data_IF_920798374435
#
_entry.id   IF_920798374435
#
_cell.length_a   1.000
_cell.length_b   1.000
_cell.length_c   1.000
_cell.angle_alpha   90.00
_cell.angle_beta   90.00
_cell.angle_gamma   90.00
#
_symmetry.space_group_name_H-M   'P 1'
#
loop_
_entity.id
_entity.type
_entity.pdbx_description
1 polymer ?
#
# COMPACT_ATOMS: atom_id res chain seq x y z
N UNK A 1 -16.50 7.46 -8.51
CA UNK A 1 -15.78 6.37 -7.95
C UNK A 1 -15.12 7.07 -6.52
N UNK A 2 -14.70 8.43 -6.25
CA UNK A 2 -14.20 9.42 -5.44
C UNK A 2 -15.33 9.28 -3.95
N UNK A 3 -16.68 8.79 -4.00
CA UNK A 3 -17.65 9.21 -3.21
C UNK A 3 -17.63 7.69 -2.72
N UNK A 4 -17.28 6.87 -3.08
CA UNK A 4 -17.46 5.15 -2.40
C UNK A 4 -15.90 5.11 -1.52
N UNK A 5 -15.11 6.25 -1.40
CA UNK A 5 -13.38 6.13 -1.05
C UNK A 5 -13.68 6.86 0.45
N UNK A 6 -13.90 8.34 0.15
CA UNK A 6 -14.27 9.05 0.87
C UNK A 6 -15.89 8.80 2.00
N UNK A 7 -16.39 8.04 1.44
CA UNK A 7 -17.33 6.67 2.31
C UNK A 7 -16.74 6.63 3.11
N UNK A 8 -15.54 5.24 2.65
CA UNK A 8 -15.24 4.69 3.70
C UNK A 8 -14.22 5.21 4.67
N UNK A 9 -13.24 6.21 3.93
CA UNK A 9 -12.49 7.18 4.82
C UNK A 9 -13.12 7.87 6.69
N UNK A 10 -14.48 8.36 5.68
CA UNK A 10 -15.43 8.78 6.68
C UNK A 10 -16.05 8.34 7.99
N UNK A 11 -16.50 6.71 7.71
CA UNK A 11 -16.85 5.76 8.18
C UNK A 11 -15.80 5.17 9.12
N UNK A 12 -15.16 5.12 8.80
CA UNK A 12 -13.19 4.58 9.73
C UNK A 12 -13.05 6.02 10.51
N UNK A 13 -13.10 7.09 10.25
CA UNK A 13 -12.40 8.39 10.93
C UNK A 13 -14.18 8.53 11.86
N UNK A 14 -15.36 8.19 11.35
CA UNK A 14 -16.62 8.45 12.34
C UNK A 14 -16.87 7.28 13.63
N UNK A 15 -16.29 6.27 12.92
CA UNK A 15 -16.18 5.05 13.99
C UNK A 15 -15.41 5.16 15.11
N UNK A 16 -14.10 6.54 14.84
CA UNK A 16 -12.86 6.28 16.15
C UNK A 16 -13.82 7.53 16.55
N UNK A 17 -14.25 8.19 16.04
CA UNK A 17 -15.00 9.65 16.65
C UNK A 17 -15.78 9.19 18.04
N UNK A 18 -16.85 8.48 17.01
CA UNK A 18 -17.80 7.72 17.79
C UNK A 18 -17.29 6.91 19.02
N UNK A 19 -16.35 6.23 18.84
CA UNK A 19 -15.85 5.58 20.00
C UNK A 19 -15.28 6.70 21.35
N UNK A 20 -14.71 7.99 20.84
CA UNK A 20 -14.16 8.61 21.34
C UNK A 20 -15.22 9.35 22.24
N UNK A 21 -16.53 9.66 21.65
CA UNK A 21 -17.72 10.68 22.05
C UNK A 21 -18.39 9.30 22.78
N UNK A 22 -18.65 8.28 22.37
CA UNK A 22 -19.33 7.61 23.51
C UNK A 22 -18.48 7.24 25.20
N UNK A 23 -17.19 6.93 25.05
CA UNK A 23 -16.01 7.09 26.25
C UNK A 23 -16.71 8.37 26.58
N UNK A 24 -16.58 9.03 26.30
CA UNK A 24 -16.45 11.00 26.87
C UNK A 24 -17.82 11.04 27.63
N UNK A 25 -19.03 10.42 27.11
CA UNK A 25 -20.26 10.34 27.37
C UNK A 25 -20.90 9.70 28.46
N UNK A 26 -19.74 8.31 28.75
CA UNK A 26 -20.06 7.43 29.39
C UNK A 26 -19.01 7.75 30.38
N UNK A 27 -18.08 8.29 30.96
CA UNK A 27 -17.19 8.85 31.86
C UNK A 27 -18.54 9.78 32.32
N UNK A 28 -18.55 10.67 31.77
CA UNK A 28 -19.30 11.99 32.37
C UNK A 28 -20.73 11.64 33.05
N UNK A 29 -21.19 10.63 32.05
CA UNK A 29 -22.38 9.39 33.04
C UNK A 29 -22.06 8.92 34.13
N UNK A 30 -20.42 8.61 34.39
CA UNK A 30 -20.12 7.84 35.59
C UNK A 30 -19.68 9.16 36.76
N UNK A 31 -19.20 9.96 36.41
CA UNK A 31 -18.78 10.99 37.16
C UNK A 31 -20.43 11.97 37.47
N UNK A 32 -21.41 11.83 37.01
CA UNK A 32 -22.48 12.21 37.28
C UNK A 32 -23.27 11.71 38.18
N UNK A 33 -23.03 10.60 38.00
CA UNK A 33 -23.53 9.24 39.08
C UNK A 33 -23.16 8.99 40.35
N UNK A 34 -21.78 9.34 40.10
CA UNK A 34 -20.53 9.43 41.43
C UNK A 34 -20.78 10.57 42.37
N UNK A 35 -21.21 11.49 41.65
CA UNK A 35 -21.78 12.88 42.69
C UNK A 35 -23.08 12.79 43.22
N UNK A 36 -23.90 11.92 42.71
CA UNK A 36 -25.28 11.61 42.82
C UNK A 36 -25.18 10.65 44.26
N UNK A 37 -24.79 9.49 43.93
CA UNK A 37 -24.78 8.83 44.85
C UNK A 37 -23.87 9.53 46.29
N UNK A 38 -22.81 10.14 46.14
CA UNK A 38 -22.14 10.66 46.95
C UNK A 38 -22.83 11.77 48.15
N UNK A 39 -23.64 12.27 47.09
CA UNK A 39 -24.48 13.53 48.20
C UNK A 39 -25.94 12.82 48.90
N UNK A 40 -26.59 11.95 48.04
CA UNK A 40 -27.93 11.32 48.43
C UNK A 40 -28.08 9.76 49.00
N UNK A 41 -26.76 9.18 49.09
CA UNK A 41 -26.63 7.38 49.67
C UNK A 41 -25.42 7.51 50.46
N UNK A 42 -24.69 7.81 50.05
CA UNK A 42 -23.56 8.32 51.22
C UNK A 42 -22.51 6.32 51.11
N UNK A 43 -22.99 5.70 49.40
CA UNK A 43 -22.58 4.13 49.18
C UNK A 43 -21.35 4.61 48.76
N UNK A 44 -19.96 4.54 48.85
CA UNK A 44 -18.36 5.11 48.50
C UNK A 44 -17.95 3.93 47.89
N UNK A 45 -18.70 2.42 48.03
CA UNK A 45 -18.16 1.25 47.33
C UNK A 45 -18.67 1.27 46.23
N UNK A 46 -19.83 1.39 45.60
CA UNK A 46 -21.14 1.13 44.42
C UNK A 46 -20.47 2.81 43.34
N UNK A 47 -19.84 3.72 44.32
CA UNK A 47 -19.15 4.69 43.19
C UNK A 47 -18.08 4.46 42.97
N UNK A 48 -17.54 3.94 43.48
CA UNK A 48 -15.66 3.64 42.96
C UNK A 48 -15.74 2.63 42.51
N UNK A 49 -16.71 1.31 42.34
CA UNK A 49 -16.61 0.09 41.31
C UNK A 49 -16.98 0.97 39.78
N UNK A 50 -18.03 1.56 40.12
CA UNK A 50 -18.41 2.53 38.88
C UNK A 50 -17.16 2.92 37.95
N UNK A 51 -16.92 3.85 38.74
CA UNK A 51 -15.33 4.22 38.25
C UNK A 51 -14.36 3.68 38.02
N UNK A 52 -14.26 2.61 38.62
CA UNK A 52 -13.25 1.53 37.98
C UNK A 52 -13.65 0.79 36.73
N UNK A 53 -14.65 0.21 36.62
CA UNK A 53 -15.32 -0.31 35.58
C UNK A 53 -15.56 1.15 33.90
N UNK A 54 -15.29 2.39 34.17
CA UNK A 54 -14.53 3.19 33.07
C UNK A 54 -13.70 3.26 32.95
N UNK A 55 -12.81 3.27 33.96
CA UNK A 55 -11.14 3.36 33.65
C UNK A 55 -10.73 2.01 33.11
N UNK A 56 -11.73 0.45 33.27
CA UNK A 56 -11.48 -0.58 32.06
C UNK A 56 -11.29 -0.57 31.15
N UNK A 57 -12.02 -0.02 30.45
CA UNK A 57 -12.51 0.30 29.04
C UNK A 57 -12.02 1.37 28.49
N UNK A 58 -10.93 2.21 28.52
CA UNK A 58 -10.15 3.03 28.37
C UNK A 58 -8.47 2.80 27.69
N UNK A 59 -8.06 1.60 28.15
CA UNK A 59 -7.17 0.45 27.41
C UNK A 59 -7.48 -0.01 26.18
N UNK A 60 -8.99 -0.68 26.31
CA UNK A 60 -9.44 -1.45 24.86
C UNK A 60 -9.34 -0.71 24.15
N UNK A 61 -9.82 0.77 23.98
CA UNK A 61 -10.24 1.61 23.23
C UNK A 61 -8.94 2.09 22.42
N UNK A 62 -8.01 2.83 23.12
CA UNK A 62 -7.03 2.77 23.02
C UNK A 62 -5.56 1.86 22.49
N UNK A 63 -5.90 0.96 22.76
CA UNK A 63 -5.43 -0.34 21.83
C UNK A 63 -5.55 -0.47 20.71
N UNK A 64 -7.37 -0.26 20.40
CA UNK A 64 -7.69 -0.67 19.15
C UNK A 64 -7.11 0.79 18.20
N UNK A 65 -7.14 2.04 18.65
CA UNK A 65 -7.09 2.76 18.32
C UNK A 65 -5.46 2.69 17.82
N UNK A 66 -4.41 2.65 18.62
CA UNK A 66 -2.91 2.50 18.35
C UNK A 66 -2.64 1.08 17.35
N UNK A 67 -3.59 0.18 17.49
CA UNK A 67 -3.44 -1.09 16.69
C UNK A 67 -3.64 -0.63 14.99
N UNK A 68 -4.94 0.07 15.11
CA UNK A 68 -5.24 0.15 13.68
C UNK A 68 -4.10 1.35 13.12
N UNK A 69 -4.20 2.21 13.84
CA UNK A 69 -3.05 3.04 13.45
C UNK A 69 -2.17 2.47 13.35
N UNK A 70 -1.32 1.98 13.91
CA UNK A 70 0.26 1.56 13.63
C UNK A 70 0.14 0.29 12.00
N UNK A 71 -0.88 -0.21 12.46
CA UNK A 71 -1.48 -1.42 11.11
C UNK A 71 -1.19 -0.48 9.48
N UNK A 72 -1.80 0.84 9.81
CA UNK A 72 -1.82 1.80 8.84
C UNK A 72 -0.39 2.35 7.84
N UNK A 73 0.16 2.53 9.83
CA UNK A 73 1.55 3.29 9.28
C UNK A 73 2.34 2.50 8.67
N UNK A 74 2.66 0.68 9.28
CA UNK A 74 3.43 -0.09 8.48
C UNK A 74 2.44 -0.51 7.22
N UNK A 75 1.59 -0.65 6.84
CA UNK A 75 1.03 -0.99 5.43
C UNK A 75 1.74 0.36 4.19
N UNK A 76 1.49 1.42 4.92
CA UNK A 76 2.48 2.19 4.17
C UNK A 76 3.81 2.30 3.99
N UNK A 77 4.85 1.85 4.92
CA UNK A 77 6.05 1.58 4.80
C UNK A 77 6.30 0.39 3.86
N UNK A 78 5.73 -1.00 4.13
CA UNK A 78 6.05 -1.73 3.12
C UNK A 78 5.17 -1.68 1.97
N UNK A 79 4.44 -0.71 1.55
CA UNK A 79 4.15 -0.22 0.06
C UNK A 79 5.18 0.51 -0.59
N UNK A 80 6.03 1.69 0.69
CA UNK A 80 6.79 2.53 0.16
C UNK A 80 7.93 1.42 -0.50
N UNK A 81 8.66 0.93 0.48
CA UNK A 81 9.68 -0.31 0.19
C UNK A 81 9.74 -0.96 -0.94
N UNK A 82 8.30 -1.34 -1.13
CA UNK A 82 8.14 -2.33 -2.43
C UNK A 82 8.01 -1.36 -3.66
N UNK A 83 7.27 0.07 -3.50
CA UNK A 83 7.54 1.14 -4.81
C UNK A 83 9.17 1.31 -5.14
N UNK A 84 9.82 1.53 -4.32
CA UNK A 84 11.12 1.27 -4.34
C UNK A 84 11.95 0.53 -5.24
N UNK A 85 11.71 -0.35 -4.51
CA UNK A 85 13.02 -1.59 -5.31
C UNK A 85 11.94 -1.83 -6.48
N UNK A 86 10.53 -1.88 -6.90
CA UNK A 86 10.31 -1.52 -8.23
C UNK A 86 11.05 -0.21 -9.18
N UNK A 87 10.65 0.78 -8.53
CA UNK A 87 11.34 1.85 -9.05
C UNK A 87 12.85 1.64 -9.59
N UNK A 88 13.66 1.38 -8.96
CA UNK A 88 14.73 0.83 -9.17
C UNK A 88 14.82 -0.52 -10.30
N UNK A 89 14.02 -1.36 -10.30
CA UNK A 89 14.09 -2.46 -11.06
C UNK A 89 13.45 -1.76 -12.52
N UNK A 90 12.73 -1.23 -12.57
CA UNK A 90 12.27 -0.51 -13.79
C UNK A 90 13.62 0.38 -14.08
N UNK A 91 14.09 0.94 -13.57
CA UNK A 91 15.64 1.88 -13.86
C UNK A 91 16.36 0.70 -14.14
N UNK A 92 16.77 0.14 -14.06
CA UNK A 92 17.70 -1.37 -14.44
C UNK A 92 17.36 -1.49 -15.60
N UNK A 93 16.13 -1.91 -16.03
CA UNK A 93 15.46 -2.59 -16.97
C UNK A 93 15.78 -1.49 -18.04
N UNK A 94 15.41 -0.01 -17.48
CA UNK A 94 15.30 1.18 -19.01
C UNK A 94 16.81 1.24 -19.31
N UNK A 95 17.67 1.08 -18.89
CA UNK A 95 19.33 1.33 -19.03
C UNK A 95 19.63 0.31 -19.97
N UNK A 96 19.40 -1.19 -19.92
CA UNK A 96 19.56 -2.46 -20.75
C UNK A 96 18.59 -2.34 -22.10
N UNK A 97 17.12 -1.39 -21.57
CA UNK A 97 16.88 -1.16 -23.46
C UNK A 97 17.61 -0.41 -23.76
N UNK A 98 18.49 1.18 -23.34
CA UNK A 98 19.16 1.50 -24.03
C UNK A 98 20.30 1.15 -24.72
N UNK A 99 21.10 -0.14 -23.98
CA UNK A 99 21.87 -0.78 -24.38
C UNK A 99 21.49 -1.85 -25.59
N UNK A 100 20.54 -2.53 -25.12
CA UNK A 100 19.91 -3.24 -26.60
C UNK A 100 19.49 -2.35 -27.71
N UNK A 101 19.17 -1.15 -27.40
CA UNK A 101 18.71 -0.26 -28.58
C UNK A 101 20.20 0.29 -29.24
N UNK A 102 20.87 0.40 -28.73
CA UNK A 102 22.39 0.77 -29.30
C UNK A 102 22.70 -0.26 -29.98
N UNK A 103 23.06 -1.22 -29.22
CA UNK A 103 23.62 -2.55 -30.12
C UNK A 103 22.57 -3.10 -31.05
N UNK A 104 21.32 -3.12 -31.02
CA UNK A 104 20.51 -3.48 -32.21
C UNK A 104 20.80 -2.02 -33.72
N UNK A 105 21.00 -0.89 -33.17
CA UNK A 105 21.38 0.18 -33.97
C UNK A 105 22.36 -0.03 -35.05
N UNK A 106 23.49 -0.29 -34.22
CA UNK A 106 25.21 -0.31 -34.97
C UNK A 106 25.06 -1.67 -35.66
N UNK A 107 24.24 -2.96 -35.35
CA UNK A 107 24.21 -4.03 -36.66
C UNK A 107 23.50 -3.75 -37.42
N UNK A 108 22.26 -3.01 -37.33
CA UNK A 108 21.29 -2.23 -38.34
C UNK A 108 22.22 -1.25 -39.42
N UNK A 109 23.21 -0.54 -38.97
CA UNK A 109 24.23 0.49 -39.41
C UNK A 109 25.07 -0.85 -40.13
N UNK A 110 25.76 -1.28 -39.63
CA UNK A 110 26.62 -2.47 -40.40
C UNK A 110 26.08 -3.51 -41.04
N UNK A 111 24.58 -4.26 -41.10
CA UNK A 111 23.98 -4.38 -42.42
C UNK A 111 23.68 -3.73 -43.34
N UNK A 112 23.09 -2.01 -43.51
CA UNK A 112 22.79 -0.89 -44.11
C UNK A 112 24.35 -0.92 -45.20
N UNK A 113 25.29 -0.70 -44.59
CA UNK A 113 26.58 -0.68 -45.24
C UNK A 113 27.67 -1.71 -45.75
N UNK A 114 27.58 -3.07 -45.04
CA UNK A 114 28.32 -3.66 -45.80
C UNK A 114 27.27 -5.05 -46.00
N UNK A 115 26.44 -5.62 -45.79
CA UNK A 115 25.10 -6.56 -46.57
C UNK A 115 25.50 -8.18 -45.67
N UNK A 116 25.93 -7.74 -44.38
CA UNK A 116 26.38 -8.90 -43.61
C UNK A 116 25.48 -8.86 -43.07
N UNK A 117 25.00 -10.55 -42.94
CA UNK A 117 23.75 -11.06 -42.33
C UNK A 117 23.50 -11.06 -40.91
N UNK A 118 22.56 -10.55 -39.92
CA UNK A 118 22.18 -10.14 -39.02
C UNK A 118 22.65 -11.52 -38.05
N UNK A 119 23.59 -11.27 -37.30
CA UNK A 119 24.11 -12.53 -36.32
C UNK A 119 23.60 -12.38 -35.11
N UNK A 120 22.27 -13.00 -34.03
CA UNK A 120 21.97 -12.80 -32.51
C UNK A 120 23.33 -12.73 -31.98
N UNK A 121 24.06 -12.17 -31.08
CA UNK A 121 25.09 -12.31 -30.62
C UNK A 121 24.87 -12.89 -29.23
N UNK A 122 25.78 -13.82 -28.42
CA UNK A 122 25.42 -14.31 -27.32
C UNK A 122 25.51 -13.31 -25.93
N UNK A 123 25.92 -12.27 -26.04
CA UNK A 123 25.80 -10.74 -25.49
C UNK A 123 24.23 -9.68 -25.51
N UNK A 124 23.52 -10.19 -26.94
CA UNK A 124 22.56 -10.11 -27.17
C UNK A 124 21.16 -10.80 -26.22
N UNK A 125 21.59 -12.37 -26.61
CA UNK A 125 20.82 -12.85 -26.07
C UNK A 125 20.55 -13.04 -24.15
N UNK A 126 21.73 -12.85 -24.04
CA UNK A 126 22.12 -12.57 -22.16
C UNK A 126 21.32 -11.19 -21.66
N UNK A 127 21.40 -10.57 -22.72
CA UNK A 127 20.22 -9.27 -22.55
C UNK A 127 18.79 -9.14 -22.16
N UNK A 128 18.71 -9.93 -23.24
CA UNK A 128 17.31 -10.12 -23.34
C UNK A 128 16.58 -11.19 -22.58
N UNK A 129 17.35 -12.38 -22.04
CA UNK A 129 17.20 -12.92 -20.75
C UNK A 129 16.97 -12.35 -19.76
N UNK A 130 17.72 -11.10 -19.37
CA UNK A 130 18.07 -10.34 -18.37
C UNK A 130 16.88 -9.47 -18.20
N UNK A 131 16.46 -9.13 -19.22
CA UNK A 131 15.02 -8.03 -18.86
C UNK A 131 13.87 -8.65 -18.60
N UNK A 132 14.02 -10.18 -19.71
CA UNK A 132 12.63 -11.02 -19.41
C UNK A 132 12.58 -11.41 -17.89
N UNK A 133 13.93 -11.52 -17.35
CA UNK A 133 13.68 -11.98 -15.64
C UNK A 133 13.17 -10.67 -15.11
N UNK A 134 13.88 -9.31 -15.11
CA UNK A 134 13.37 -8.14 -14.69
C UNK A 134 11.81 -7.69 -15.04
N UNK A 135 11.17 -8.11 -16.07
CA UNK A 135 9.73 -7.70 -16.58
C UNK A 135 8.69 -8.56 -15.51
N UNK A 136 9.29 -9.70 -15.66
CA UNK A 136 8.54 -10.99 -14.59
C UNK A 136 8.71 -10.44 -13.00
N UNK A 137 10.12 -10.18 -12.51
CA UNK A 137 9.58 -9.52 -11.27
C UNK A 137 8.89 -8.14 -11.20
N UNK A 138 8.89 -7.58 -11.84
CA UNK A 138 8.20 -5.83 -12.32
C UNK A 138 7.10 -6.38 -11.85
N UNK A 139 6.01 -6.94 -12.95
CA UNK A 139 4.86 -7.85 -12.98
C UNK A 139 4.20 -8.29 -11.41
N UNK A 140 5.22 -8.94 -10.62
CA UNK A 140 4.82 -9.80 -9.57
C UNK A 140 4.81 -9.18 -8.38
N UNK A 141 6.05 -7.77 -8.42
CA UNK A 141 5.37 -6.64 -7.50
C UNK A 141 4.65 -5.32 -7.88
N UNK A 142 3.96 -5.45 -8.80
CA UNK A 142 2.93 -4.45 -9.77
C UNK A 142 1.78 -4.68 -8.98
N UNK A 143 1.36 -5.88 -9.02
CA UNK A 143 0.15 -6.84 -8.81
C UNK A 143 0.02 -6.53 -6.92
N UNK A 144 1.08 -6.73 -5.95
CA UNK A 144 1.42 -6.36 -4.81
C UNK A 144 1.06 -4.71 -4.41
N UNK A 145 1.43 -3.95 -5.20
CA UNK A 145 1.23 -2.25 -5.31
C UNK A 145 0.18 -2.10 -5.70
N UNK A 146 -0.60 -2.98 -6.97
CA UNK A 146 -2.11 -2.58 -7.18
C UNK A 146 -3.21 -2.95 -5.74
N UNK A 147 -2.89 -4.33 -5.41
CA UNK A 147 -3.55 -4.52 -4.59
C UNK A 147 -3.33 -3.93 -2.47
N UNK A 148 -2.36 -3.16 -2.84
CA UNK A 148 -2.55 -2.17 -1.29
C UNK A 148 -2.69 -0.80 -1.62
N UNK A 149 -2.27 0.21 -3.07
CA UNK A 149 -2.31 1.21 -3.33
C UNK A 149 -3.75 2.03 -3.05
N UNK A 150 -4.18 2.86 -2.66
CA UNK A 150 -4.51 3.47 -2.68
C UNK A 150 -5.47 4.72 -3.79
N UNK A 151 -3.95 5.15 -4.96
CA UNK A 151 -3.60 5.78 -5.96
C UNK A 151 -4.66 5.01 -6.58
N UNK A 152 -5.89 5.23 -7.42
CA UNK A 152 -6.41 4.89 -8.42
C UNK A 152 -5.97 5.34 -9.80
N UNK A 153 -4.62 6.20 -10.15
CA UNK A 153 -4.03 6.58 -11.38
C UNK A 153 -2.85 5.36 -11.40
N UNK A 154 -2.64 5.30 -10.25
CA UNK A 154 -1.14 4.06 -10.10
C UNK A 154 -1.65 2.90 -10.61
N UNK A 155 -3.17 2.23 -10.00
CA UNK A 155 -3.37 1.18 -10.36
C UNK A 155 -3.98 1.28 -12.08
N UNK A 156 -4.41 1.86 -12.39
CA UNK A 156 -4.82 1.97 -13.85
C UNK A 156 -3.56 1.89 -14.72
N UNK A 157 -2.29 2.47 -14.58
CA UNK A 157 -0.58 2.36 -15.11
C UNK A 157 -0.32 1.48 -15.11
N UNK A 158 -0.33 0.90 -13.88
CA UNK A 158 0.41 -0.55 -13.50
C UNK A 158 -0.68 -1.95 -13.91
N UNK A 159 -2.05 -1.88 -14.32
CA UNK A 159 -3.04 -2.46 -15.05
C UNK A 159 -2.50 -2.52 -16.52
N UNK A 160 -2.58 -1.56 -17.43
CA UNK A 160 -2.15 -1.28 -18.63
C UNK A 160 -0.15 -1.48 -19.14
N UNK A 161 0.25 -1.72 -18.05
CA UNK A 161 1.62 -2.03 -18.38
C UNK A 161 1.46 -3.85 -18.27
N UNK A 162 0.64 -4.07 -16.90
CA UNK A 162 0.67 -5.78 -16.94
C UNK A 162 -0.08 -6.09 -18.45
N UNK A 163 -1.10 -5.90 -18.96
CA UNK A 163 -1.36 -6.14 -20.28
C UNK A 163 -0.56 -5.91 -21.13
N UNK A 164 -0.37 -4.85 -21.32
CA UNK A 164 0.99 -4.88 -22.50
C UNK A 164 2.06 -5.76 -22.79
N UNK A 165 2.43 -6.53 -21.03
CA UNK A 165 3.38 -7.37 -20.67
C UNK A 165 2.82 -9.19 -21.35
N UNK A 166 1.11 -8.79 -20.95
CA UNK A 166 0.60 -9.94 -21.56
C UNK A 166 0.59 -10.24 -23.13
N UNK A 167 0.38 -8.93 -23.82
CA UNK A 167 0.34 -8.49 -25.31
C UNK A 167 1.44 -9.12 -25.95
N UNK A 168 2.67 -8.90 -25.03
CA UNK A 168 3.78 -9.30 -25.68
C UNK A 168 4.46 -10.74 -25.48
N UNK A 169 3.88 -11.18 -24.36
CA UNK A 169 4.01 -12.82 -24.26
C UNK A 169 3.00 -13.89 -25.22
N UNK A 170 2.24 -12.79 -25.90
CA UNK A 170 1.31 -13.72 -26.49
C UNK A 170 1.31 -13.64 -28.33
N UNK A 171 2.51 -12.96 -28.24
CA UNK A 171 2.63 -12.14 -29.43
C UNK A 171 4.32 -13.06 -30.21
N UNK A 172 5.08 -13.50 -29.04
CA UNK A 172 6.24 -14.25 -29.34
C UNK A 172 6.06 -15.41 -29.60
#
# INVERSE_FOLDING_TARGET
MLNKYEGNLNKAYNLNITLIIIYLSLLTLCIAFYAIIQLYVDDKSTATNLMIWSATLFPSIALLYTFNYWRKQKGSEVLSKLSEEVFFTINKASKIHEEIYDDHREVLLDRLFNKNEMKETEKSKYLFETIENYMSSIGENSFLIVEYTRDESLKICLKEMYEAYLNYNNTR
#
